data_IF_008571544116
#
_entry.id   IF_008571544116
#
_cell.length_a   1.000
_cell.length_b   1.000
_cell.length_c   1.000
_cell.angle_alpha   90.00
_cell.angle_beta   90.00
_cell.angle_gamma   90.00
#
_symmetry.space_group_name_H-M   'P 1'
#
loop_
_entity.id
_entity.type
_entity.pdbx_description
1 polymer ?
#
# COMPACT_ATOMS: atom_id res chain seq x y z
N UNK A 1 26.53 -2.21 5.30
CA UNK A 1 25.27 -1.66 6.06
C UNK A 1 24.29 -2.70 6.92
N UNK A 2 23.73 -2.61 7.68
CA UNK A 2 22.82 -3.48 8.28
C UNK A 2 21.28 -2.79 8.13
N UNK A 3 20.55 -3.03 7.88
CA UNK A 3 18.76 -2.86 7.75
C UNK A 3 18.26 -3.63 8.07
N UNK A 4 17.49 -3.01 9.19
CA UNK A 4 15.77 -4.07 9.95
C UNK A 4 14.77 -3.40 9.63
N UNK A 5 14.21 -4.04 8.98
CA UNK A 5 12.64 -4.00 8.54
C UNK A 5 11.46 -4.47 9.45
N UNK A 6 10.62 -3.61 9.97
CA UNK A 6 9.51 -4.40 10.38
C UNK A 6 8.17 -3.99 10.07
N UNK A 7 7.74 -4.92 10.04
CA UNK A 7 6.31 -5.02 8.84
C UNK A 7 5.14 -5.97 9.66
N UNK A 8 3.75 -5.88 9.48
CA UNK A 8 3.15 -6.84 10.08
C UNK A 8 2.90 -8.17 9.86
N UNK A 9 3.30 -8.55 8.14
CA UNK A 9 3.66 -9.89 7.87
C UNK A 9 4.52 -10.02 6.81
N UNK A 10 4.75 -11.14 6.74
CA UNK A 10 6.28 -11.10 5.61
C UNK A 10 5.67 -12.10 4.38
N UNK A 11 6.53 -11.97 3.09
CA UNK A 11 6.09 -12.54 1.84
C UNK A 11 4.28 -12.93 1.57
N UNK A 12 3.35 -12.23 2.40
CA UNK A 12 1.98 -12.36 2.46
C UNK A 12 1.97 -11.22 2.54
N UNK A 13 0.49 -11.27 1.68
CA UNK A 13 -0.44 -9.89 1.14
C UNK A 13 0.64 -8.85 0.45
N UNK A 14 -0.01 -7.18 0.18
CA UNK A 14 0.82 -6.31 -0.56
C UNK A 14 1.96 -5.71 0.51
N UNK A 15 1.81 -5.67 1.42
CA UNK A 15 3.01 -5.06 2.32
C UNK A 15 4.38 -5.87 2.34
N UNK A 16 3.88 -7.70 3.00
CA UNK A 16 4.24 -8.31 3.43
C UNK A 16 5.15 -8.64 2.15
N UNK A 17 4.93 -9.22 0.88
CA UNK A 17 5.87 -9.22 -0.10
C UNK A 17 6.63 -7.87 -0.67
N UNK A 18 6.24 -6.56 -0.33
CA UNK A 18 7.12 -5.49 -0.57
C UNK A 18 8.29 -5.75 0.58
N UNK A 19 7.90 -6.18 1.01
CA UNK A 19 9.34 -6.11 2.48
C UNK A 19 9.88 -7.06 2.27
N UNK A 20 9.75 -8.56 1.29
CA UNK A 20 10.33 -9.27 1.37
C UNK A 20 11.31 -9.01 -0.14
N UNK A 21 10.52 -8.30 -1.19
CA UNK A 21 11.57 -7.48 -2.74
C UNK A 21 12.74 -6.97 -1.73
N UNK A 22 12.55 -5.99 -0.63
CA UNK A 22 13.50 -5.41 -0.33
C UNK A 22 14.30 -5.95 0.40
N UNK A 23 14.76 -6.76 1.27
CA UNK A 23 15.05 -7.51 1.56
C UNK A 23 15.72 -8.79 0.94
N UNK A 24 15.57 -9.48 -0.31
CA UNK A 24 15.91 -9.95 -1.10
C UNK A 24 16.87 -9.00 -1.84
N UNK A 25 16.76 -8.19 -2.53
CA UNK A 25 17.15 -7.19 -3.46
C UNK A 25 18.65 -6.86 -2.44
N UNK A 26 18.75 -5.99 -1.36
CA UNK A 26 19.46 -5.77 0.07
C UNK A 26 20.23 -6.77 0.17
N UNK A 27 20.25 -8.52 0.11
CA UNK A 27 20.80 -9.36 0.04
C UNK A 27 21.83 -9.59 -1.18
N UNK A 28 21.10 -9.70 -2.27
CA UNK A 28 21.41 -9.68 -3.22
C UNK A 28 22.97 -8.28 -3.72
N UNK A 29 22.60 -7.17 -3.32
CA UNK A 29 23.91 -6.13 -3.04
C UNK A 29 24.58 -6.08 -2.09
N UNK A 30 24.89 -7.30 -1.38
CA UNK A 30 25.62 -7.57 -0.58
C UNK A 30 25.51 -6.47 0.82
N UNK A 31 24.07 -6.31 1.16
CA UNK A 31 24.07 -5.67 2.81
C UNK A 31 23.21 -6.76 3.28
N UNK A 32 23.42 -6.56 4.78
CA UNK A 32 23.01 -7.18 5.87
C UNK A 32 21.42 -6.80 5.65
N UNK A 33 20.68 -7.69 6.31
CA UNK A 33 19.08 -7.07 6.04
C UNK A 33 18.37 -8.42 7.03
N UNK A 34 17.83 -7.96 8.10
CA UNK A 34 16.98 -8.42 9.45
C UNK A 34 15.77 -7.48 9.12
N UNK A 35 14.89 -9.05 8.91
CA UNK A 35 13.16 -8.94 8.76
C UNK A 35 12.79 -9.23 10.15
N UNK A 36 11.70 -8.17 10.81
CA UNK A 36 10.66 -8.55 11.75
C UNK A 36 9.50 -8.25 11.95
N UNK A 37 8.53 -9.33 11.58
CA UNK A 37 7.32 -9.39 11.57
C UNK A 37 6.50 -10.09 12.37
N UNK A 38 5.15 -9.23 12.69
CA UNK A 38 4.13 -9.29 13.48
C UNK A 38 3.22 -10.25 13.70
N UNK A 39 2.86 -10.96 12.53
CA UNK A 39 1.77 -12.11 12.77
C UNK A 39 1.90 -12.97 11.07
N UNK A 40 1.52 -13.91 11.01
CA UNK A 40 1.35 -14.24 9.73
C UNK A 40 1.38 -15.72 9.85
N UNK A 41 1.98 -16.86 8.74
CA UNK A 41 2.27 -18.04 8.58
C UNK A 41 3.79 -18.24 9.26
N UNK A 42 4.70 -18.83 10.39
CA UNK A 42 6.22 -18.82 10.43
C UNK A 42 6.74 -19.32 8.94
N UNK A 43 7.82 -17.97 9.29
CA UNK A 43 8.63 -18.70 7.48
C UNK A 43 9.96 -18.57 8.78
N UNK A 44 10.70 -19.64 8.41
CA UNK A 44 12.09 -20.29 8.42
C UNK A 44 13.13 -19.72 7.53
N UNK A 45 13.13 -18.66 7.28
CA UNK A 45 14.39 -18.13 6.64
C UNK A 45 15.32 -17.26 7.56
N UNK A 46 16.88 -17.58 7.10
CA UNK A 46 18.10 -16.44 7.80
C UNK A 46 17.37 -14.95 7.70
N UNK A 47 17.76 -14.44 9.06
CA UNK A 47 17.66 -12.72 9.38
C UNK A 47 16.05 -12.68 9.44
N UNK A 48 15.07 -13.39 9.73
CA UNK A 48 13.40 -13.47 9.27
C UNK A 48 12.64 -13.77 10.42
N UNK A 49 12.55 -13.06 11.57
CA UNK A 49 12.55 -13.09 12.57
C UNK A 49 10.80 -12.83 12.93
N UNK A 50 9.98 -14.12 13.72
CA UNK A 50 8.80 -13.31 13.74
C UNK A 50 8.61 -13.11 15.07
N UNK A 51 7.84 -11.93 15.55
CA UNK A 51 7.59 -11.14 16.78
C UNK A 51 6.69 -11.57 17.89
N UNK A 52 5.51 -12.06 17.42
CA UNK A 52 4.30 -12.53 18.30
C UNK A 52 4.14 -13.48 17.56
N UNK A 53 3.03 -14.72 18.39
CA UNK A 53 1.85 -15.62 17.80
C UNK A 53 0.33 -14.37 17.29
N UNK A 54 -0.23 -15.38 16.27
CA UNK A 54 -1.33 -14.27 15.55
C UNK A 54 -2.46 -14.24 16.92
N UNK A 55 -2.62 -14.63 17.99
CA UNK A 55 -3.76 -15.04 19.05
C UNK A 55 -3.57 -13.64 19.87
N UNK A 56 -2.16 -13.38 19.68
CA UNK A 56 -1.62 -11.82 20.56
C UNK A 56 -2.25 -10.87 19.72
N UNK A 57 -2.13 -10.27 18.61
CA UNK A 57 -2.46 -9.82 18.00
C UNK A 57 -4.16 -9.31 17.55
N UNK A 58 -4.63 -10.97 17.88
CA UNK A 58 -6.38 -10.36 17.56
C UNK A 58 -6.28 -9.76 19.49
N UNK A 59 -5.93 -10.63 20.46
CA UNK A 59 -6.15 -10.07 21.96
C UNK A 59 -6.40 -8.91 21.64
N UNK A 60 -5.25 -7.82 21.39
CA UNK A 60 -4.74 -6.42 21.05
C UNK A 60 -5.76 -5.54 20.28
N UNK A 61 -6.11 -6.40 19.31
CA UNK A 61 -7.07 -5.50 18.44
C UNK A 61 -8.31 -5.10 19.56
N UNK A 62 -8.51 -6.47 19.92
CA UNK A 62 -10.18 -6.29 20.96
C UNK A 62 -10.33 -5.53 22.06
N UNK A 63 -8.90 -5.44 22.54
CA UNK A 63 -8.55 -4.53 23.60
C UNK A 63 -8.60 -2.84 23.14
N UNK A 64 -8.46 -2.84 21.98
CA UNK A 64 -8.06 -1.39 21.11
C UNK A 64 -9.52 -1.37 20.82
N UNK A 65 -10.65 -1.87 20.36
CA UNK A 65 -11.84 -1.64 19.95
C UNK A 65 -12.45 -1.56 21.29
N UNK A 66 -12.58 -2.06 22.58
CA UNK A 66 -12.74 -1.81 23.79
C UNK A 66 -12.05 -0.40 24.37
N UNK A 67 -11.15 -0.57 24.40
CA UNK A 67 -10.15 1.36 24.90
C UNK A 67 -10.29 2.53 24.13
N UNK A 68 -10.57 2.51 22.40
CA UNK A 68 -10.54 3.12 21.52
C UNK A 68 -9.34 3.63 21.46
N UNK A 69 -8.62 3.32 21.64
CA UNK A 69 -7.17 3.84 21.53
C UNK A 69 -6.29 2.76 20.83
N UNK A 70 -6.33 2.72 19.16
CA UNK A 70 -5.34 2.14 18.47
C UNK A 70 -4.04 2.19 19.06
N UNK A 71 -3.24 1.28 18.42
CA UNK A 71 -1.68 1.22 18.51
C UNK A 71 -1.04 1.53 20.36
N UNK A 72 -1.69 1.20 21.14
CA UNK A 72 -1.79 1.49 22.47
C UNK A 72 -1.07 0.61 23.73
N UNK A 73 -1.35 -0.80 22.76
CA UNK A 73 -1.08 -2.05 23.43
C UNK A 73 0.07 -2.92 22.97
N UNK A 74 0.32 -3.99 23.05
CA UNK A 74 1.35 -4.60 22.85
C UNK A 74 2.67 -4.06 23.26
N UNK A 75 2.61 -4.30 24.68
CA UNK A 75 3.69 -3.86 25.40
C UNK A 75 5.04 -4.85 25.59
N UNK A 76 4.67 -6.29 25.65
CA UNK A 76 5.22 -7.27 25.68
C UNK A 76 6.57 -7.23 24.31
N UNK A 77 5.31 -7.06 23.24
CA UNK A 77 5.80 -7.94 21.32
C UNK A 77 6.90 -6.62 21.62
N UNK A 78 6.67 -5.01 22.11
CA UNK A 78 7.47 -3.99 21.33
C UNK A 78 8.80 -4.07 22.34
N UNK A 79 8.97 -4.51 23.96
CA UNK A 79 10.04 -4.98 24.41
C UNK A 79 10.68 -5.73 23.58
N UNK A 80 9.85 -6.78 22.74
CA UNK A 80 10.93 -7.76 22.42
C UNK A 80 11.75 -7.47 21.86
N UNK A 81 10.66 -6.72 20.38
CA UNK A 81 11.49 -5.87 19.33
C UNK A 81 12.70 -4.98 19.49
N UNK A 82 12.69 -4.16 20.94
CA UNK A 82 13.37 -3.31 21.18
C UNK A 82 14.64 -4.46 21.55
N UNK A 83 14.73 -5.46 22.01
CA UNK A 83 15.93 -6.34 22.26
C UNK A 83 16.03 -6.82 20.96
N UNK A 84 15.73 -7.01 20.04
CA UNK A 84 16.39 -7.32 18.74
C UNK A 84 16.70 -6.65 18.59
N UNK A 85 16.63 -5.44 17.84
CA UNK A 85 16.75 -3.91 17.06
C UNK A 85 18.19 -3.88 18.38
N UNK A 86 18.50 -3.58 19.63
CA UNK A 86 19.29 -3.84 20.30
C UNK A 86 20.72 -5.24 20.35
N UNK A 87 20.08 -5.91 20.15
CA UNK A 87 20.98 -7.40 19.45
C UNK A 87 21.42 -7.07 18.14
N UNK A 88 20.87 -6.77 17.13
CA UNK A 88 21.32 -6.84 15.75
C UNK A 88 21.91 -5.81 15.55
N UNK A 89 21.95 -4.41 15.81
CA UNK A 89 22.41 -2.98 15.93
C UNK A 89 22.56 -2.39 14.57
N UNK A 90 21.27 -2.54 13.60
CA UNK A 90 20.82 -2.55 12.65
C UNK A 90 21.77 -0.55 12.30
N UNK A 91 22.28 -0.21 11.02
CA UNK A 91 21.93 1.09 10.87
C UNK A 91 21.26 2.02 10.93
N UNK A 92 20.34 0.93 10.00
CA UNK A 92 18.66 1.89 9.79
C UNK A 92 17.56 0.65 10.45
N UNK A 93 16.95 1.38 10.92
CA UNK A 93 15.79 0.65 11.35
C UNK A 93 14.54 1.16 10.03
N UNK A 94 13.98 0.29 9.29
CA UNK A 94 12.95 0.85 8.60
C UNK A 94 11.32 0.03 9.17
N UNK A 95 10.31 1.17 9.05
CA UNK A 95 9.31 0.83 9.79
C UNK A 95 8.55 0.57 8.58
N UNK A 96 7.66 0.01 8.14
CA UNK A 96 6.65 -0.49 7.17
C UNK A 96 5.52 -0.29 7.55
N UNK A 97 4.43 -1.76 7.20
CA UNK A 97 3.47 -1.24 7.32
C UNK A 97 3.24 -1.63 9.33
N UNK A 98 3.09 -0.94 10.33
CA UNK A 98 3.40 -1.06 11.46
C UNK A 98 2.11 -1.43 12.44
N UNK A 99 1.00 -0.85 11.93
CA UNK A 99 -0.30 -1.15 12.46
C UNK A 99 -1.29 -1.99 12.42
N UNK A 100 -0.63 -3.70 12.73
CA UNK A 100 -1.44 -4.86 13.02
C UNK A 100 -1.49 -5.02 14.47
N UNK A 101 -1.59 -4.25 15.27
CA UNK A 101 -1.40 -4.51 16.90
C UNK A 101 -0.72 -5.47 17.22
N UNK A 102 0.47 -5.48 16.48
CA UNK A 102 1.73 -6.13 17.33
C UNK A 102 2.86 -5.34 17.48
N UNK A 103 2.62 -4.25 17.76
CA UNK A 103 3.68 -3.33 18.52
C UNK A 103 2.96 -2.01 18.99
N UNK A 104 3.78 -1.24 20.29
CA UNK A 104 2.89 -0.12 20.29
C UNK A 104 3.61 1.26 19.67
N UNK A 105 3.44 1.84 18.51
CA UNK A 105 3.42 2.46 17.58
C UNK A 105 3.93 3.60 18.46
N UNK A 106 3.52 4.51 19.26
CA UNK A 106 3.92 5.54 20.07
C UNK A 106 5.55 4.82 20.89
N UNK A 107 4.52 3.58 21.67
CA UNK A 107 6.61 3.77 22.59
C UNK A 107 7.66 3.50 21.55
N UNK A 108 7.30 2.56 20.56
CA UNK A 108 8.58 2.44 19.49
C UNK A 108 9.11 3.68 19.33
N UNK A 109 8.64 4.58 18.21
CA UNK A 109 9.23 5.71 17.72
C UNK A 109 9.73 6.11 19.03
N UNK A 110 9.51 6.89 19.74
CA UNK A 110 9.28 7.17 21.34
C UNK A 110 10.97 6.77 21.34
N UNK A 111 11.00 5.13 21.31
CA UNK A 111 12.35 4.54 21.97
C UNK A 111 13.07 4.39 21.11
N UNK A 112 13.30 4.54 19.44
CA UNK A 112 14.17 4.68 18.77
C UNK A 112 14.60 6.23 19.24
N UNK A 113 13.69 7.48 18.64
CA UNK A 113 13.97 8.71 18.87
C UNK A 113 14.82 8.93 20.14
N UNK A 114 14.91 8.29 21.34
CA UNK A 114 15.54 8.33 22.35
C UNK A 114 16.60 7.81 22.41
N UNK A 115 17.00 6.86 21.46
CA UNK A 115 18.11 5.82 21.03
C UNK A 115 19.30 6.39 20.08
N UNK A 116 18.34 7.69 19.37
CA UNK A 116 18.71 8.33 18.04
C UNK A 116 19.13 7.19 16.56
N UNK A 117 18.09 6.37 16.68
CA UNK A 117 18.51 5.69 15.87
C UNK A 117 18.11 5.72 14.57
N UNK A 118 18.79 5.56 13.19
CA UNK A 118 18.54 6.33 11.92
C UNK A 118 17.15 5.72 11.75
N UNK A 119 16.16 5.97 11.36
CA UNK A 119 14.50 5.18 10.90
C UNK A 119 14.36 5.73 9.89
N UNK A 120 13.55 4.83 8.76
CA UNK A 120 12.85 5.23 7.92
C UNK A 120 11.78 4.57 7.80
N UNK A 121 10.52 5.14 7.72
CA UNK A 121 9.03 5.48 7.78
C UNK A 121 8.00 5.38 6.55
N UNK A 122 8.12 3.79 5.85
CA UNK A 122 7.24 3.81 4.89
C UNK A 122 5.46 4.41 5.29
N UNK A 123 5.21 5.10 4.17
CA UNK A 123 3.74 5.57 4.37
C UNK A 123 3.19 4.50 3.34
N UNK A 124 2.70 3.37 3.73
CA UNK A 124 1.96 1.74 2.70
C UNK A 124 0.46 2.71 3.11
N UNK A 125 0.01 3.33 4.28
CA UNK A 125 -1.24 3.67 4.53
C UNK A 125 -1.56 5.20 5.29
N UNK A 126 -2.52 5.75 5.35
CA UNK A 126 -2.37 6.96 6.24
C UNK A 126 -2.67 7.16 7.71
N UNK A 127 -2.50 5.57 8.26
CA UNK A 127 -2.39 5.87 9.76
C UNK A 127 -1.33 6.52 10.41
N UNK A 128 -0.03 6.40 9.86
CA UNK A 128 1.10 7.47 10.67
C UNK A 128 0.76 8.97 10.53
N UNK A 129 0.03 9.69 9.65
CA UNK A 129 -0.32 10.63 10.14
C UNK A 129 -1.18 11.49 10.27
N UNK A 130 -2.08 10.53 10.54
CA UNK A 130 -3.82 10.39 11.12
C UNK A 130 -4.00 10.05 12.18
N UNK A 131 -3.03 9.14 12.52
CA UNK A 131 -2.71 8.61 14.20
C UNK A 131 -3.79 7.65 13.89
N UNK A 132 -5.05 7.23 13.19
CA UNK A 132 -6.20 6.41 13.24
C UNK A 132 -6.49 5.55 12.50
N UNK A 133 -6.76 6.59 11.39
CA UNK A 133 -7.05 5.59 10.00
C UNK A 133 -6.57 5.74 8.86
N UNK A 134 -6.70 4.26 8.23
CA UNK A 134 -5.97 3.86 7.15
C UNK A 134 -6.32 4.60 6.11
N UNK A 135 -7.20 5.14 5.70
CA UNK A 135 -7.64 6.37 4.72
C UNK A 135 -9.02 7.23 5.33
N UNK A 136 -8.25 8.31 5.26
CA UNK A 136 -8.77 9.25 6.04
C UNK A 136 -10.51 9.79 5.35
N UNK A 137 -10.54 9.55 3.56
CA UNK A 137 -11.43 9.88 2.56
C UNK A 137 -11.61 11.26 2.51
N UNK A 138 -13.05 11.93 2.58
CA UNK A 138 -12.94 13.36 2.40
C UNK A 138 -12.92 13.95 4.28
N UNK A 139 -12.56 13.35 4.97
CA UNK A 139 -11.88 14.10 6.35
C UNK A 139 -10.63 14.59 6.60
N UNK A 140 -10.72 16.15 6.86
CA UNK A 140 -9.40 17.00 7.18
C UNK A 140 -9.03 16.90 8.85
N UNK A 141 -9.51 16.51 9.44
CA UNK A 141 -9.54 17.03 11.04
C UNK A 141 -8.32 16.28 11.28
N UNK A 142 -7.79 15.55 10.33
CA UNK A 142 -6.36 14.92 11.05
C UNK A 142 -4.70 15.76 10.57
N UNK A 143 -5.13 16.45 9.62
CA UNK A 143 -4.29 17.94 9.76
C UNK A 143 -4.12 18.47 10.84
N UNK A 144 -4.27 19.13 11.78
CA UNK A 144 -4.33 19.74 13.03
C UNK A 144 -4.67 18.95 14.12
N UNK A 145 -5.54 18.31 13.89
CA UNK A 145 -6.10 17.20 15.12
C UNK A 145 -7.20 16.65 15.31
N UNK A 146 -7.20 15.05 15.41
CA UNK A 146 -8.44 14.83 15.16
C UNK A 146 -9.56 15.10 16.83
N UNK A 147 -10.68 15.49 16.70
CA UNK A 147 -11.60 15.60 17.75
C UNK A 147 -12.96 15.08 17.13
N UNK A 148 -13.72 14.43 17.97
CA UNK A 148 -15.33 13.98 18.10
C UNK A 148 -15.56 13.45 16.77
N UNK A 149 -14.49 12.15 16.62
CA UNK A 149 -14.67 11.79 15.37
C UNK A 149 -15.61 11.05 14.73
N UNK A 150 -16.62 11.31 13.59
CA UNK A 150 -17.50 11.37 12.42
C UNK A 150 -17.52 9.18 12.30
N UNK A 151 -16.38 9.12 12.25
CA UNK A 151 -15.97 8.09 11.78
C UNK A 151 -15.43 6.72 12.69
N UNK A 152 -15.31 7.09 14.07
CA UNK A 152 -14.80 5.94 14.81
C UNK A 152 -15.03 4.75 15.40
N UNK A 153 -16.25 4.61 14.96
CA UNK A 153 -16.93 3.52 14.38
C UNK A 153 -16.34 2.24 13.21
N UNK A 154 -16.40 3.29 12.34
CA UNK A 154 -16.10 2.73 11.12
C UNK A 154 -14.47 2.64 10.34
N UNK A 155 -13.94 3.72 10.65
CA UNK A 155 -12.58 4.04 10.88
C UNK A 155 -11.43 3.34 12.11
N UNK A 156 -11.47 3.79 13.24
CA UNK A 156 -10.87 3.09 14.17
C UNK A 156 -11.67 1.58 14.70
N UNK A 157 -12.84 1.35 14.61
CA UNK A 157 -13.35 0.34 15.31
C UNK A 157 -13.92 0.20 16.04
N UNK A 158 -13.81 1.57 17.22
CA UNK A 158 -14.21 1.87 18.52
C UNK A 158 -15.62 1.21 18.52
N UNK A 159 -15.66 0.66 19.62
CA UNK A 159 -16.94 0.27 20.48
C UNK A 159 -17.76 1.22 21.27
N UNK A 160 -16.85 1.92 22.53
CA UNK A 160 -17.28 2.77 23.53
C UNK A 160 -16.99 4.38 23.23
N UNK A 161 -15.50 4.31 23.18
CA UNK A 161 -14.99 5.17 23.25
C UNK A 161 -14.70 6.16 22.00
N UNK A 162 -14.48 7.38 21.38
CA UNK A 162 -14.09 8.42 20.84
C UNK A 162 -12.55 8.88 21.51
N UNK A 163 -11.61 8.04 21.45
CA UNK A 163 -10.07 8.57 21.80
C UNK A 163 -9.62 9.34 20.38
N UNK A 164 -9.81 9.16 19.31
CA UNK A 164 -8.81 9.86 18.31
C UNK A 164 -8.29 11.14 18.52
N UNK A 165 -8.54 12.22 19.46
CA UNK A 165 -7.93 13.00 19.21
C UNK A 165 -6.76 12.58 20.44
N UNK A 166 -6.98 11.82 21.42
CA UNK A 166 -5.84 11.52 22.06
C UNK A 166 -4.55 10.76 21.34
N UNK A 167 -5.66 9.71 20.74
CA UNK A 167 -4.18 9.12 19.89
C UNK A 167 -3.19 9.85 19.22
N UNK A 168 -3.93 10.88 18.38
CA UNK A 168 -3.77 11.69 17.50
C UNK A 168 -2.64 12.74 18.64
N UNK A 169 -2.50 13.44 19.37
CA UNK A 169 -2.07 13.95 20.76
C UNK A 169 -0.67 12.82 20.69
N UNK A 170 -0.83 11.84 20.92
CA UNK A 170 0.25 10.56 21.22
C UNK A 170 1.13 10.31 19.95
N UNK A 171 0.50 10.66 18.88
CA UNK A 171 1.22 9.92 17.76
C UNK A 171 2.54 11.44 17.59
N UNK A 172 1.36 12.90 17.61
CA UNK A 172 2.16 14.09 17.42
C UNK A 172 3.63 13.97 18.23
N UNK A 173 3.44 13.52 19.85
CA UNK A 173 4.63 13.69 20.68
C UNK A 173 5.41 12.76 20.28
N UNK A 174 5.17 11.52 19.81
CA UNK A 174 6.27 10.48 19.72
C UNK A 174 6.96 10.92 18.54
N UNK A 175 6.68 11.73 17.38
CA UNK A 175 7.41 12.38 16.17
C UNK A 175 7.82 13.09 16.68
N UNK A 176 7.37 14.55 17.83
CA UNK A 176 8.31 15.50 17.54
C UNK A 176 9.56 15.31 18.11
N UNK A 177 10.70 15.86 17.52
CA UNK A 177 11.80 16.14 17.96
C UNK A 177 12.76 14.99 17.23
N UNK A 178 11.90 14.14 16.39
CA UNK A 178 12.47 13.34 15.68
C UNK A 178 13.30 13.18 14.13
N UNK A 179 13.08 14.73 13.72
CA UNK A 179 13.13 14.97 12.31
C UNK A 179 14.50 14.94 11.68
N UNK A 180 15.67 14.64 12.58
CA UNK A 180 17.02 14.80 12.48
C UNK A 180 17.55 13.42 11.46
N UNK A 181 17.04 12.60 12.74
CA UNK A 181 16.83 10.43 12.76
C UNK A 181 16.14 10.09 11.47
N UNK A 182 14.80 10.47 10.78
CA UNK A 182 13.79 9.70 10.80
C UNK A 182 13.62 10.24 9.59
N UNK A 183 13.40 9.54 8.17
CA UNK A 183 12.98 9.82 6.98
C UNK A 183 11.51 8.73 6.95
N UNK A 184 10.87 10.27 5.99
CA UNK A 184 9.69 9.36 5.33
C UNK A 184 9.11 9.48 3.96
N UNK A 185 9.07 7.41 3.80
CA UNK A 185 9.15 7.12 2.71
C UNK A 185 7.77 6.93 1.90
N UNK A 186 6.58 8.01 1.69
CA UNK A 186 5.56 8.15 1.16
C UNK A 186 5.96 6.77 -0.21
N UNK A 187 4.67 6.38 -0.66
CA UNK A 187 4.66 5.14 -1.78
C UNK A 187 3.93 5.75 -2.99
N UNK A 188 3.63 7.50 -2.72
CA UNK A 188 3.12 7.66 -3.70
C UNK A 188 3.41 9.32 -3.43
N UNK A 189 3.62 10.32 -5.10
CA UNK A 189 3.32 11.55 -4.57
C UNK A 189 2.13 12.02 -4.26
N UNK A 190 0.76 11.45 -4.45
CA UNK A 190 -0.09 11.89 -3.51
C UNK A 190 -0.37 11.56 -2.32
N UNK A 191 0.56 10.46 -1.43
CA UNK A 191 0.20 10.48 0.02
C UNK A 191 1.19 11.24 0.54
N UNK A 192 2.66 11.94 -0.13
CA UNK A 192 3.94 12.68 0.41
C UNK A 192 2.92 14.00 0.38
N UNK A 193 1.86 14.54 -0.28
CA UNK A 193 0.82 16.05 -0.39
C UNK A 193 0.31 15.87 0.62
N UNK A 194 -0.47 14.94 1.09
CA UNK A 194 -1.37 14.86 2.13
C UNK A 194 -0.13 14.49 3.71
N UNK A 195 0.50 13.85 3.27
CA UNK A 195 1.38 13.67 4.55
C UNK A 195 1.83 14.93 5.05
N UNK A 196 2.97 15.91 4.25
CA UNK A 196 2.70 17.05 4.13
C UNK A 196 2.16 18.17 4.82
N UNK A 197 0.71 18.10 4.67
CA UNK A 197 -0.66 18.86 5.58
C UNK A 197 -0.73 18.17 6.56
N UNK A 198 0.02 17.26 7.43
CA UNK A 198 -0.38 16.85 8.87
C UNK A 198 0.86 17.08 9.76
N UNK A 199 0.48 18.09 10.77
CA UNK A 199 1.40 18.90 12.09
C UNK A 199 2.12 17.91 12.72
N UNK A 200 1.62 16.03 12.49
CA UNK A 200 2.55 14.76 13.13
C UNK A 200 3.81 14.94 12.03
N UNK A 201 3.45 15.23 10.65
CA UNK A 201 4.88 14.93 10.25
C UNK A 201 5.57 15.67 9.08
N UNK A 202 4.82 17.37 8.69
CA UNK A 202 4.88 18.18 7.89
C UNK A 202 6.37 18.74 8.12
N UNK A 203 7.27 18.54 9.15
CA UNK A 203 8.58 19.28 9.35
C UNK A 203 9.71 18.24 8.87
N UNK A 204 9.19 16.91 8.93
CA UNK A 204 10.08 15.67 8.36
C UNK A 204 10.87 15.75 6.92
N UNK A 205 11.90 15.68 6.83
CA UNK A 205 12.18 15.01 5.29
C UNK A 205 11.30 14.21 4.73
N UNK A 206 10.47 14.53 3.10
CA UNK A 206 10.23 13.19 2.80
C UNK A 206 11.13 13.09 1.29
N UNK A 207 10.54 11.39 0.80
CA UNK A 207 11.64 10.79 0.05
C UNK A 207 10.67 9.82 -0.77
N UNK A 208 9.88 10.15 -1.54
CA UNK A 208 8.68 9.53 -2.23
C UNK A 208 9.93 8.21 -2.98
N UNK A 209 9.17 6.63 -2.41
CA UNK A 209 9.94 5.42 -3.25
C UNK A 209 8.33 4.68 -3.75
N UNK A 210 8.52 4.56 -4.51
CA UNK A 210 6.70 3.01 -5.41
C UNK A 210 7.05 1.75 -4.83
N UNK A 211 6.40 1.62 -4.56
CA UNK A 211 5.90 0.23 -4.45
C UNK A 211 6.23 -0.75 -5.93
N UNK A 212 7.23 -1.70 -5.48
CA UNK A 212 8.68 -2.53 -6.31
C UNK A 212 7.38 -3.42 -6.75
N UNK A 213 7.51 -3.96 -8.02
CA UNK A 213 6.51 -5.24 -8.49
C UNK A 213 7.70 -6.05 -9.39
N UNK A 214 7.63 -7.40 -9.75
CA UNK A 214 8.27 -7.84 -10.39
C UNK A 214 8.28 -7.81 -11.88
N UNK A 215 8.39 -6.88 -12.19
CA UNK A 215 8.43 -6.45 -13.72
C UNK A 215 9.13 -7.75 -14.67
N UNK A 216 10.44 -8.41 -13.98
CA UNK A 216 11.03 -9.18 -14.60
C UNK A 216 10.60 -10.66 -14.93
N UNK A 217 10.19 -11.17 -13.68
CA UNK A 217 9.73 -12.39 -13.87
C UNK A 217 8.65 -12.96 -13.94
N UNK A 218 7.47 -11.78 -13.58
CA UNK A 218 5.93 -12.28 -13.65
C UNK A 218 5.39 -11.10 -14.18
N UNK A 219 5.56 -9.90 -14.06
CA UNK A 219 4.58 -8.62 -14.92
C UNK A 219 5.15 -8.15 -15.84
N UNK A 220 5.21 -8.56 -16.78
CA UNK A 220 6.28 -8.40 -17.97
C UNK A 220 5.35 -8.70 -19.12
N UNK A 221 5.71 -7.92 -20.14
CA UNK A 221 5.05 -8.02 -21.78
C UNK A 221 5.54 -9.54 -21.95
N UNK A 222 5.39 -10.52 -21.94
CA UNK A 222 5.45 -12.07 -22.73
C UNK A 222 4.99 -11.92 -23.55
N UNK A 223 5.10 -13.01 -24.71
CA UNK A 223 4.92 -13.15 -25.95
C UNK A 223 3.78 -13.72 -26.22
N UNK A 224 2.43 -13.14 -25.36
CA UNK A 224 0.88 -14.13 -25.00
C UNK A 224 0.49 -13.32 -26.82
N UNK A 225 -0.39 -14.28 -27.14
CA UNK A 225 -0.78 -13.27 -28.55
C UNK A 225 -1.97 -12.34 -28.23
N UNK A 226 -2.19 -11.90 -29.38
CA UNK A 226 -3.22 -10.18 -29.72
C UNK A 226 -4.59 -10.16 -28.28
N UNK A 227 -4.69 -9.40 -27.45
CA UNK A 227 -5.49 -9.05 -26.34
C UNK A 227 -6.82 -8.84 -27.00
N UNK A 228 -7.67 -9.74 -26.06
CA UNK A 228 -9.22 -9.48 -26.52
C UNK A 228 -9.85 -8.12 -26.16
N UNK A 229 -10.92 -8.36 -26.86
CA UNK A 229 -11.41 -7.32 -26.76
C UNK A 229 -12.53 -7.56 -25.25
N UNK A 230 -11.53 -7.13 -24.34
CA UNK A 230 -12.48 -7.11 -22.88
C UNK A 230 -11.34 -6.14 -21.85
N UNK A 231 -12.00 -5.39 -21.06
CA UNK A 231 -11.65 -4.81 -19.74
C UNK A 231 -11.52 -5.83 -18.42
N UNK A 232 -10.26 -5.54 -17.98
CA UNK A 232 -9.75 -6.11 -17.01
C UNK A 232 -10.20 -5.49 -15.60
N UNK A 233 -10.56 -5.75 -14.32
CA UNK A 233 -10.75 -4.95 -12.85
C UNK A 233 -10.33 -6.08 -12.13
N UNK A 234 -9.31 -5.51 -11.53
CA UNK A 234 -8.70 -6.40 -10.28
C UNK A 234 -9.30 -5.95 -9.20
N UNK A 235 -9.47 -6.81 -8.04
CA UNK A 235 -9.64 -5.91 -6.83
C UNK A 235 -9.43 -6.85 -5.45
N UNK A 236 -9.55 -6.76 -3.90
CA UNK A 236 -8.90 -7.79 -3.97
C UNK A 236 -10.08 -8.13 -3.25
N UNK A 237 -11.48 -7.23 -3.07
CA UNK A 237 -13.33 -7.77 -3.02
C UNK A 237 -14.28 -7.06 -3.86
N UNK A 238 -14.72 -7.79 -4.84
CA UNK A 238 -15.60 -7.22 -5.27
C UNK A 238 -17.18 -7.40 -4.83
N UNK A 239 -17.95 -6.12 -4.99
CA UNK A 239 -19.33 -6.30 -4.18
C UNK A 239 -19.61 -4.66 -5.17
N UNK A 240 -21.17 -5.00 -5.44
CA UNK A 240 -21.40 -3.88 -5.65
C UNK A 240 -22.37 -2.79 -4.94
N UNK A 241 -22.23 -3.00 -3.70
CA UNK A 241 -22.60 -2.32 -3.15
C UNK A 241 -21.79 -0.46 -3.51
N UNK A 242 -22.65 0.60 -3.97
CA UNK A 242 -22.52 2.03 -4.37
C UNK A 242 -21.58 2.32 -3.44
N UNK A 243 -21.45 2.16 -2.06
CA UNK A 243 -20.84 2.87 -0.55
C UNK A 243 -19.46 2.35 -1.10
N UNK A 244 -19.24 0.91 -1.37
CA UNK A 244 -18.38 -0.27 -1.24
C UNK A 244 -16.92 0.87 -1.87
N UNK A 245 -15.97 0.64 -1.04
CA UNK A 245 -14.83 1.59 -1.21
C UNK A 245 -13.73 1.12 -2.70
N UNK A 246 -14.16 0.00 -3.40
CA UNK A 246 -13.28 -0.84 -4.53
C UNK A 246 -14.17 -0.53 -5.35
N UNK A 247 -15.03 -0.10 -5.46
CA UNK A 247 -16.27 0.62 -6.62
C UNK A 247 -16.66 -0.33 -7.45
N UNK A 248 -16.73 -1.60 -7.15
CA UNK A 248 -17.46 -2.79 -8.10
C UNK A 248 -18.78 -2.20 -8.64
N UNK A 249 -19.50 -1.52 -7.91
CA UNK A 249 -20.70 -0.85 -8.59
C UNK A 249 -20.45 -0.21 -9.69
N UNK A 250 -19.58 0.20 -10.06
CA UNK A 250 -19.29 1.08 -11.27
C UNK A 250 -18.91 0.11 -11.91
N UNK A 251 -18.20 -0.89 -12.14
CA UNK A 251 -17.69 -2.01 -13.03
C UNK A 251 -19.14 -2.91 -13.53
N UNK A 252 -19.93 -2.52 -12.44
CA UNK A 252 -21.50 -3.30 -13.09
C UNK A 252 -22.31 -2.53 -13.84
N UNK A 253 -21.89 -1.38 -14.10
CA UNK A 253 -22.67 -0.27 -14.15
C UNK A 253 -22.06 -0.02 -16.00
N UNK A 254 -20.72 0.06 -16.10
CA UNK A 254 -20.18 -0.37 -17.30
C UNK A 254 -20.73 -1.00 -17.79
N UNK A 255 -20.73 -2.28 -17.79
CA UNK A 255 -20.90 -3.53 -18.24
C UNK A 255 -22.83 -3.35 -18.64
N UNK A 256 -23.22 -3.37 -18.13
CA UNK A 256 -24.63 -3.10 -18.30
C UNK A 256 -24.26 -2.10 -20.00
N UNK A 257 -23.54 -1.11 -19.92
CA UNK A 257 -23.90 -0.26 -20.97
C UNK A 257 -23.01 -0.74 -21.85
N UNK A 258 -21.79 -1.75 -21.81
CA UNK A 258 -20.93 -2.16 -22.99
C UNK A 258 -20.95 -3.46 -22.69
N UNK A 259 -22.45 -3.87 -23.72
CA UNK A 259 -22.76 -5.36 -23.18
C UNK A 259 -22.03 -5.84 -24.69
N UNK A 260 -21.19 -5.12 -25.58
CA UNK A 260 -20.23 -5.55 -26.92
C UNK A 260 -18.82 -6.09 -25.81
N UNK A 261 -18.38 -5.72 -24.60
CA UNK A 261 -17.14 -5.59 -24.25
C UNK A 261 -17.21 -6.82 -23.04
N UNK A 262 -16.04 -7.65 -22.74
CA UNK A 262 -16.27 -8.96 -21.74
C UNK A 262 -15.23 -8.33 -20.45
N UNK A 263 -16.09 -8.40 -19.46
CA UNK A 263 -15.86 -7.56 -18.14
C UNK A 263 -14.68 -8.71 -17.14
N UNK A 264 -13.46 -9.22 -16.86
CA UNK A 264 -13.04 -10.35 -16.64
C UNK A 264 -12.46 -9.26 -15.09
N UNK A 265 -13.10 -9.86 -13.86
CA UNK A 265 -12.60 -9.29 -12.38
C UNK A 265 -12.33 -10.64 -11.87
N UNK A 266 -11.11 -9.61 -11.24
CA UNK A 266 -10.08 -11.10 -10.52
C UNK A 266 -10.43 -10.18 -8.62
N UNK A 267 -10.73 -10.94 -8.17
CA UNK A 267 -10.89 -10.67 -7.00
C UNK A 267 -12.13 -11.38 -5.82
N UNK A 268 -12.07 -11.68 -4.75
CA UNK A 268 -12.73 -12.50 -3.91
C UNK A 268 -14.02 -11.53 -4.37
N UNK A 269 -15.46 -11.87 -4.22
CA UNK A 269 -16.83 -11.57 -4.65
C UNK A 269 -18.05 -12.17 -3.96
N UNK A 270 -18.60 -11.29 -3.53
CA UNK A 270 -19.90 -11.78 -2.76
C UNK A 270 -20.79 -12.61 -3.49
N UNK A 271 -21.62 -13.28 -2.55
CA UNK A 271 -22.39 -14.33 -3.59
C UNK A 271 -23.48 -13.43 -3.86
N UNK A 272 -24.32 -14.40 -4.70
CA UNK A 272 -25.75 -13.45 -5.58
C UNK A 272 -25.36 -12.02 -6.09
N UNK A 273 -24.74 -11.39 -6.61
CA UNK A 273 -24.75 -10.80 -7.03
C UNK A 273 -24.92 -10.36 -8.29
N UNK A 274 -26.17 -9.55 -8.36
CA UNK A 274 -26.96 -9.19 -9.71
C UNK A 274 -25.16 -8.64 -10.92
N UNK A 275 -25.43 -9.52 -11.98
CA UNK A 275 -24.55 -9.04 -13.06
C UNK A 275 -24.71 -9.54 -14.06
N UNK A 276 -24.89 -8.10 -15.06
CA UNK A 276 -24.74 -8.88 -16.53
C UNK A 276 -23.89 -9.63 -16.86
N UNK A 277 -24.69 -10.90 -18.06
CA UNK A 277 -23.62 -12.12 -18.87
C UNK A 277 -22.13 -11.53 -19.14
N UNK A 278 -21.42 -10.32 -19.47
CA UNK A 278 -20.42 -10.22 -19.63
C UNK A 278 -19.54 -9.96 -18.42
N UNK A 279 -19.85 -9.85 -17.44
CA UNK A 279 -18.97 -9.62 -16.50
C UNK A 279 -18.79 -11.75 -16.02
N UNK A 280 -17.32 -11.25 -16.08
CA UNK A 280 -16.76 -12.85 -15.78
C UNK A 280 -16.07 -13.01 -14.38
N UNK A 281 -16.63 -13.29 -13.43
CA UNK A 281 -15.93 -13.27 -11.91
C UNK A 281 -15.07 -14.19 -11.96
N UNK A 282 -13.47 -14.34 -12.15
CA UNK A 282 -12.36 -15.35 -11.73
C UNK A 282 -12.30 -15.81 -10.83
N UNK A 283 -12.48 -15.37 -9.16
CA UNK A 283 -12.37 -15.64 -7.90
C UNK A 283 -11.03 -14.88 -7.79
N UNK A 284 -10.30 -15.08 -6.50
CA UNK A 284 -9.03 -14.39 -5.81
C UNK A 284 -7.79 -15.53 -6.79
N UNK A 285 -7.46 -14.93 -7.74
CA UNK A 285 -6.13 -15.30 -8.55
C UNK A 285 -4.70 -15.24 -7.18
N UNK A 286 -4.49 -16.41 -7.05
CA UNK A 286 -3.48 -16.48 -5.84
C UNK A 286 -2.18 -16.38 -6.38
N UNK A 287 -2.31 -17.15 -7.91
CA UNK A 287 -0.78 -16.92 -8.53
C UNK A 287 -0.66 -15.75 -9.16
N UNK A 288 0.52 -15.36 -8.96
CA UNK A 288 0.93 -13.99 -9.77
C UNK A 288 1.18 -14.13 -11.46
N UNK A 289 1.36 -15.45 -11.80
CA UNK A 289 1.23 -15.42 -13.01
C UNK A 289 0.52 -15.30 -13.87
N UNK A 290 -0.84 -15.89 -13.14
CA UNK A 290 -2.08 -15.74 -13.79
C UNK A 290 -2.62 -14.44 -13.72
N UNK A 291 -2.50 -13.69 -12.81
CA UNK A 291 -2.84 -12.05 -12.52
C UNK A 291 -2.12 -11.68 -13.85
N UNK A 292 -0.89 -12.06 -14.03
CA UNK A 292 -0.38 -11.33 -14.72
C UNK A 292 -0.53 -11.62 -16.59
N UNK A 293 -0.99 -13.11 -16.75
CA UNK A 293 -1.87 -13.28 -17.80
C UNK A 293 -3.17 -12.90 -17.95
N UNK A 294 -3.71 -12.20 -16.68
CA UNK A 294 -4.87 -11.95 -16.86
C UNK A 294 -4.83 -10.47 -17.74
N UNK A 295 -3.98 -9.74 -17.32
CA UNK A 295 -3.62 -8.21 -17.27
C UNK A 295 -3.31 -8.20 -18.94
N UNK A 296 -2.77 -8.85 -19.37
CA UNK A 296 -1.93 -9.11 -20.78
C UNK A 296 -2.83 -9.65 -21.47
N UNK A 297 -3.94 -10.45 -21.28
CA UNK A 297 -5.37 -10.55 -21.84
C UNK A 297 -6.10 -9.42 -22.27
N UNK A 298 -6.33 -8.91 -21.58
CA UNK A 298 -7.38 -7.31 -21.91
C UNK A 298 -6.65 -6.46 -22.79
N UNK A 299 -7.25 -5.42 -23.45
CA UNK A 299 -7.00 -4.43 -23.93
C UNK A 299 -7.08 -3.32 -22.82
N UNK A 300 -8.06 -3.31 -21.80
CA UNK A 300 -7.48 -2.08 -21.02
C UNK A 300 -7.76 -2.67 -19.45
N UNK A 301 -7.29 -2.12 -18.56
CA UNK A 301 -7.62 -1.85 -16.96
C UNK A 301 -8.58 -1.16 -16.49
N UNK A 302 -9.54 -1.30 -15.94
CA UNK A 302 -10.71 -0.51 -15.30
C UNK A 302 -10.27 -0.29 -13.80
N UNK A 303 -9.89 0.74 -13.42
CA UNK A 303 -9.96 1.39 -12.14
C UNK A 303 -10.59 2.08 -11.59
N UNK A 304 -11.69 1.25 -10.64
CA UNK A 304 -13.03 2.29 -9.88
C UNK A 304 -12.65 2.26 -8.21
N UNK A 305 -11.77 2.58 -7.98
CA UNK A 305 -11.54 2.68 -6.14
C UNK A 305 -11.66 4.10 -5.95
N UNK A 306 -12.57 4.02 -4.87
CA UNK A 306 -12.81 5.56 -4.12
C UNK A 306 -11.63 5.87 -3.94
N UNK A 307 -10.49 5.34 -2.98
CA UNK A 307 -9.30 5.60 -3.15
C UNK A 307 -7.97 4.75 -2.61
N UNK A 308 -7.02 5.25 -3.21
CA UNK A 308 -5.61 4.14 -3.13
C UNK A 308 -4.75 5.36 -2.64
N UNK A 309 -3.80 4.80 -1.89
CA UNK A 309 -2.20 5.59 -1.75
C UNK A 309 -1.57 4.92 -2.46
N UNK A 310 -1.36 4.06 -3.35
CA UNK A 310 -0.72 3.22 -4.78
C UNK A 310 -1.18 3.32 -5.52
N UNK A 311 -1.95 1.89 -5.75
CA UNK A 311 -2.72 1.26 -6.53
C UNK A 311 -1.40 0.22 -7.59
N UNK A 312 -1.71 -0.98 -6.28
CA UNK A 312 -0.60 -2.32 -7.45
C UNK A 312 -0.89 -2.39 -8.56
N UNK A 313 -2.37 -2.58 -8.72
CA UNK A 313 -3.04 -2.77 -10.09
C UNK A 313 -2.61 -1.88 -11.23
N UNK A 314 -2.22 -0.71 -10.85
CA UNK A 314 -2.31 0.38 -12.09
C UNK A 314 -0.93 -0.08 -12.45
N UNK A 315 0.17 -0.17 -11.63
CA UNK A 315 1.37 -0.69 -11.66
C UNK A 315 1.55 -2.09 -12.49
N UNK A 316 1.20 -2.83 -12.02
CA UNK A 316 1.41 -4.36 -12.43
C UNK A 316 0.40 -4.37 -14.15
N UNK A 317 -0.41 -3.99 -14.34
CA UNK A 317 -1.22 -3.46 -15.88
C UNK A 317 -0.22 -2.94 -16.48
N UNK A 318 0.66 -1.82 -16.11
CA UNK A 318 0.81 -0.96 -16.96
C UNK A 318 2.40 -2.01 -17.17
N UNK A 319 3.00 -2.68 -16.28
CA UNK A 319 4.36 -3.15 -16.98
C UNK A 319 4.12 -4.59 -17.01
N UNK A 320 2.82 -4.98 -17.86
CA UNK A 320 2.44 -6.43 -18.57
C UNK A 320 1.92 -5.71 -19.92
N UNK A 321 2.25 -4.55 -19.95
CA UNK A 321 1.55 -3.43 -21.37
C UNK A 321 0.15 -3.46 -21.55
N UNK A 322 -0.71 -3.39 -20.56
CA UNK A 322 -1.88 -3.46 -20.52
C UNK A 322 -2.39 -1.20 -19.93
N UNK A 323 -2.97 -0.78 -21.12
CA UNK A 323 -3.35 0.72 -20.73
C UNK A 323 -4.49 0.63 -19.32
N UNK A 324 -4.26 1.77 -19.17
CA UNK A 324 -5.29 1.94 -17.11
C UNK A 324 -5.73 2.76 -17.54
N UNK A 325 -7.40 3.11 -17.51
CA UNK A 325 -8.31 3.86 -16.90
C UNK A 325 -9.43 3.61 -15.65
N UNK A 326 -9.59 4.77 -14.99
CA UNK A 326 -10.10 4.94 -14.18
C UNK A 326 -10.75 5.96 -13.35
N UNK A 327 -11.15 5.92 -12.59
CA UNK A 327 -11.32 7.31 -11.43
C UNK A 327 -10.20 7.84 -11.00
N UNK A 328 -10.37 9.34 -10.55
CA UNK A 328 -8.95 9.95 -9.61
C UNK A 328 -9.60 9.42 -8.27
N UNK A 329 -8.40 9.05 -7.32
CA UNK A 329 -8.88 7.92 -6.55
C UNK A 329 -7.97 8.55 -5.85
N UNK A 330 -6.83 9.32 -5.82
CA UNK A 330 -5.55 9.97 -5.07
C UNK A 330 -4.35 9.93 -6.08
N UNK A 331 -3.53 8.69 -5.46
CA UNK A 331 -3.01 7.89 -6.44
C UNK A 331 -2.70 7.44 -7.71
N UNK A 332 -3.67 6.92 -7.85
CA UNK A 332 -3.69 5.77 -9.36
C UNK A 332 -3.13 7.01 -10.27
N UNK A 333 -4.08 8.50 -10.59
CA UNK A 333 -3.66 9.10 -11.46
C UNK A 333 -2.43 10.46 -11.36
N UNK A 334 -1.35 9.82 -10.30
CA UNK A 334 -0.13 10.83 -10.15
C UNK A 334 0.82 9.40 -10.17
N UNK A 335 0.61 8.68 -10.15
CA UNK A 335 1.43 7.27 -10.69
C UNK A 335 1.78 7.08 -12.03
N UNK A 336 0.32 6.70 -12.39
CA UNK A 336 0.00 6.45 -13.70
C UNK A 336 0.63 7.05 -14.77
N UNK A 337 1.34 6.69 -16.14
CA UNK A 337 2.10 6.67 -17.12
C UNK A 337 1.10 7.25 -18.12
N UNK A 338 1.04 8.95 -18.20
CA UNK A 338 -0.33 10.03 -18.93
C UNK A 338 -0.37 9.26 -19.88
N UNK A 339 0.53 8.78 -21.16
CA UNK A 339 0.73 8.39 -22.63
C UNK A 339 0.15 6.94 -22.28
N UNK A 340 0.12 6.12 -21.18
CA UNK A 340 -1.01 4.42 -21.42
C UNK A 340 -2.15 4.68 -20.51
N UNK A 341 -2.57 6.05 -19.60
CA UNK A 341 -3.44 5.74 -19.04
C UNK A 341 -4.82 7.22 -18.59
N UNK A 342 -5.62 7.01 -18.53
CA UNK A 342 -6.99 8.02 -18.22
C UNK A 342 -7.78 8.23 -17.62
N UNK A 343 -7.69 9.06 -16.53
CA UNK A 343 -8.89 9.36 -15.02
C UNK A 343 -8.89 10.29 -15.45
N UNK A 344 -10.75 9.85 -14.96
CA UNK A 344 -11.98 10.81 -14.99
C UNK A 344 -12.19 11.25 -13.62
N UNK A 345 -13.07 12.08 -12.95
CA UNK A 345 -13.53 12.42 -11.92
C UNK A 345 -14.36 11.40 -11.16
N UNK A 346 -14.10 10.74 -9.60
CA UNK A 346 -14.84 9.70 -9.16
C UNK A 346 -16.55 9.84 -9.68
N UNK A 347 -16.93 9.03 -9.91
CA UNK A 347 -18.71 9.18 -10.28
C UNK A 347 -18.90 9.44 -11.67
N UNK A 348 -18.17 10.17 -12.53
CA UNK A 348 -17.98 10.13 -13.96
C UNK A 348 -18.19 8.79 -14.69
N UNK A 349 -19.70 8.73 -15.27
CA UNK A 349 -19.59 7.41 -15.94
C UNK A 349 -19.24 7.33 -17.21
N UNK A 350 -20.28 8.18 -17.72
CA UNK A 350 -19.94 8.72 -18.86
C UNK A 350 -18.41 8.81 -19.55
N UNK A 351 -17.90 9.59 -18.83
CA UNK A 351 -16.00 10.00 -19.23
C UNK A 351 -15.52 8.74 -18.95
N UNK A 352 -15.46 8.00 -17.54
CA UNK A 352 -15.35 6.62 -17.71
C UNK A 352 -15.36 5.63 -19.04
N UNK A 353 -17.18 5.75 -19.48
CA UNK A 353 -17.22 4.48 -20.44
C UNK A 353 -16.35 4.98 -21.89
N UNK A 354 -16.13 6.33 -21.57
CA UNK A 354 -15.60 7.30 -23.36
C UNK A 354 -14.38 6.95 -22.94
N UNK A 355 -13.51 6.72 -21.94
CA UNK A 355 -12.07 6.50 -21.89
C UNK A 355 -11.98 4.85 -22.11
N UNK A 356 -12.70 4.20 -21.56
CA UNK A 356 -12.36 2.73 -22.02
C UNK A 356 -12.73 2.61 -23.04
N UNK A 357 -13.59 2.96 -24.07
CA UNK A 357 -13.68 2.37 -25.39
C UNK A 357 -12.70 3.10 -26.35
N UNK A 358 -12.23 4.58 -26.28
CA UNK A 358 -10.91 4.81 -26.47
C UNK A 358 -9.75 3.97 -26.54
N UNK A 359 -9.33 3.66 -25.00
CA UNK A 359 -8.43 2.33 -24.79
C UNK A 359 -8.61 1.06 -25.92
N UNK A 360 -10.07 0.69 -25.47
CA UNK A 360 -10.22 -0.80 -26.73
C UNK A 360 -9.98 -0.61 -28.32
N UNK A 361 -9.92 0.97 -28.60
CA UNK A 361 -10.09 1.24 -30.02
C UNK A 361 -8.84 1.51 -30.63
N UNK A 362 -7.74 1.59 -29.20
CA UNK A 362 -6.39 1.83 -29.19
C UNK A 362 -5.46 0.74 -29.46
N UNK A 363 -4.19 0.86 -30.39
CA UNK A 363 -2.83 0.37 -30.53
C UNK A 363 -1.84 0.73 -29.95
N UNK A 364 -1.97 0.73 -28.68
CA UNK A 364 -0.72 1.24 -28.35
C UNK A 364 0.49 0.48 -28.20
N UNK A 365 1.75 1.02 -28.34
CA UNK A 365 3.19 0.24 -28.16
C UNK A 365 2.83 -0.48 -26.81
N UNK A 366 2.52 -1.56 -26.57
CA UNK A 366 2.45 -2.35 -25.51
C UNK A 366 4.18 -2.55 -24.68
N UNK A 367 5.10 -2.88 -25.99
CA UNK A 367 6.29 -3.43 -25.56
C UNK A 367 7.37 -2.39 -25.00
N UNK A 368 6.79 -0.85 -25.49
CA UNK A 368 7.58 0.03 -24.85
C UNK A 368 6.86 0.98 -23.62
N UNK A 369 5.48 0.51 -23.06
CA UNK A 369 4.99 0.97 -21.87
C UNK A 369 5.53 -0.32 -21.28
N UNK A 370 5.76 -1.29 -21.45
CA UNK A 370 5.84 -2.36 -20.45
C UNK A 370 7.59 -2.09 -19.87
N UNK A 371 8.46 -1.81 -20.94
CA UNK A 371 9.69 -1.40 -20.56
C UNK A 371 9.61 -0.40 -19.67
N UNK A 372 9.04 0.91 -19.84
CA UNK A 372 8.90 2.43 -19.28
C UNK A 372 9.02 2.32 -18.30
N UNK A 373 7.84 1.48 -17.86
CA UNK A 373 6.82 0.76 -16.82
C UNK A 373 7.65 -0.01 -15.73
N UNK A 374 8.56 -1.15 -16.25
CA UNK A 374 9.49 -2.00 -15.84
C UNK A 374 10.38 -0.74 -15.04
N UNK A 375 11.12 0.29 -15.64
CA UNK A 375 11.85 1.06 -15.50
C UNK A 375 11.46 2.15 -13.58
N UNK A 376 10.11 2.39 -13.90
CA UNK A 376 9.52 2.59 -12.72
C UNK A 376 9.08 2.12 -11.65
N UNK A 377 8.44 0.67 -12.11
CA UNK A 377 7.53 0.34 -10.81
C UNK A 377 9.04 -0.89 -10.82
N UNK A 378 9.48 -1.76 -11.19
CA UNK A 378 10.47 -2.61 -11.07
C UNK A 378 10.98 -2.92 -9.79
N UNK A 379 11.55 -4.05 -9.56
CA UNK A 379 11.88 -4.35 -8.27
C UNK A 379 12.85 -4.04 -7.52
N UNK A 380 13.63 -3.69 -8.51
CA UNK A 380 14.93 -3.05 -8.51
C UNK A 380 15.32 -1.65 -8.36
N UNK A 381 14.18 -0.96 -8.94
CA UNK A 381 14.16 0.94 -9.00
C UNK A 381 13.71 1.14 -7.87
N UNK A 382 12.84 0.11 -6.57
CA UNK A 382 12.32 0.44 -5.35
C UNK A 382 13.86 0.57 -4.57
N UNK A 383 14.10 -1.33 -4.78
CA UNK A 383 15.54 -1.76 -3.91
C UNK A 383 16.41 -0.41 -3.94
N UNK A 384 16.95 0.34 -5.32
CA UNK A 384 17.79 1.15 -5.56
C UNK A 384 17.47 2.30 -4.60
N UNK A 385 16.26 2.87 -4.83
CA UNK A 385 15.84 4.28 -4.17
C UNK A 385 15.89 3.92 -2.55
N UNK A 386 15.57 2.73 -2.07
CA UNK A 386 15.57 2.89 -0.82
C UNK A 386 17.15 3.14 -0.48
N UNK A 387 18.18 1.82 -0.95
CA UNK A 387 19.91 1.96 -0.72
C UNK A 387 20.21 3.30 -0.74
N UNK A 388 20.07 4.20 -1.49
CA UNK A 388 20.20 5.66 -1.70
C UNK A 388 19.70 6.23 -0.38
N UNK A 389 18.28 6.10 -0.11
CA UNK A 389 18.00 6.70 1.39
C UNK A 389 18.36 5.81 2.89
N UNK A 390 18.29 4.59 2.66
CA UNK A 390 19.06 4.24 3.98
C UNK A 390 20.61 5.01 4.26
N UNK A 391 21.64 4.87 3.14
CA UNK A 391 22.54 5.67 2.82
C UNK A 391 22.67 7.31 3.56
N UNK A 392 21.75 7.87 2.73
CA UNK A 392 21.29 9.33 3.21
C UNK A 392 21.05 9.76 4.41
N UNK A 393 20.50 8.79 5.36
CA UNK A 393 19.74 8.55 6.56
C UNK A 393 20.74 7.78 7.52
N UNK A 394 21.78 7.70 6.90
CA UNK A 394 23.12 7.34 7.84
C UNK A 394 24.19 8.45 8.02
N UNK A 395 24.15 9.09 6.74
CA UNK A 395 25.49 10.34 6.56
C UNK A 395 24.95 11.35 7.12
N UNK A 396 23.84 11.53 7.32
CA UNK A 396 23.17 12.58 8.17
C UNK A 396 24.06 12.65 10.01
N UNK A 397 24.96 12.86 10.23
CA UNK A 397 26.00 11.99 11.41
C UNK A 397 27.30 13.49 11.07
N UNK A 398 28.08 13.54 10.09
CA UNK A 398 29.10 14.02 9.84
C UNK A 398 29.20 15.53 9.41
N UNK A 399 27.63 15.87 9.79
CA UNK A 399 27.89 17.73 10.11
C UNK A 399 26.99 17.74 11.05
#
# INVERSE_FOLDING_TARGET
>A
MKVLQVNNVYADKSTGKITKVIHDGLLADGWESVVVYGRGRTVNEPGVIRLCPNWYGKANNFLSRLTGMPYGGCLLSTWRLQRIIDREKPDVVHLQCINGYFVNIYRLIEWLKKRKIKTVVSLHAEFMYTANCGHAFECEQWKKGCKKCPNARKAVKSWFFDRTGRSWQRMKKAFSGFEKDCIICPVSPWTQQRAMQADILKDFTFKTVYNGIDAVGTFNRDQSGEPEHAAIHVTAHFNTDADHAKGGYYVALLARRMKDVTFYVAGRADANLDLPENVKILGHLQDQRALAQLYRRGKVTVLTSKRETFSMPCAESLCCGTPVVGFKAGAPEMIAMKDYSSFVEFGDLDGLEKAVRQQLDAQPDRDAMAAQAAKVYGAQAMVSKFERVYKESHEKEAD
#
